data_IF_804403048964
#
_entry.id   IF_804403048964
#
_cell.length_a   1.000
_cell.length_b   1.000
_cell.length_c   1.000
_cell.angle_alpha   90.00
_cell.angle_beta   90.00
_cell.angle_gamma   90.00
#
_symmetry.space_group_name_H-M   'P 1'
#
loop_
_entity.id
_entity.type
_entity.pdbx_description
1 polymer ?
#
# COMPACT_ATOMS: atom_id res chain seq x y z
N UNK A 1 -22.97 1.78 15.19
CA UNK A 1 -22.09 2.00 14.53
C UNK A 1 -21.20 1.21 15.12
N UNK A 2 -20.56 0.58 14.30
CA UNK A 2 -19.71 -0.32 14.64
C UNK A 2 -18.33 0.05 14.45
N UNK A 3 -17.26 -0.51 16.00
CA UNK A 3 -16.46 -0.10 16.85
C UNK A 3 -15.40 -0.65 16.11
N UNK A 4 -14.41 -0.42 15.72
CA UNK A 4 -13.21 -0.53 15.15
C UNK A 4 -12.30 -0.83 15.90
N UNK A 5 -11.37 -1.68 16.12
CA UNK A 5 -10.15 -1.92 16.66
C UNK A 5 -8.79 -2.19 15.95
N UNK A 6 -8.10 -1.21 16.05
CA UNK A 6 -6.68 -1.22 15.47
C UNK A 6 -5.35 -1.83 16.51
N UNK A 7 -4.86 -2.84 16.13
CA UNK A 7 -3.83 -3.75 16.86
C UNK A 7 -2.66 -3.20 16.14
N UNK A 8 -1.75 -2.47 16.80
CA UNK A 8 -0.31 -2.22 16.22
C UNK A 8 0.68 -1.54 17.58
N UNK A 9 0.29 -1.47 18.68
CA UNK A 9 1.19 -1.94 20.10
C UNK A 9 0.88 -3.04 20.98
N UNK A 10 1.45 -2.74 21.64
CA UNK A 10 1.85 -3.77 23.45
C UNK A 10 0.01 -3.01 23.51
N UNK A 11 0.31 -1.72 24.11
CA UNK A 11 -0.94 -1.48 24.67
C UNK A 11 -2.17 -0.86 23.84
N UNK A 12 -2.26 -1.13 22.38
CA UNK A 12 -3.27 -1.18 21.44
C UNK A 12 -4.19 -2.72 22.53
N UNK A 13 -3.01 -3.55 21.90
CA UNK A 13 -3.43 -4.95 22.01
C UNK A 13 -4.17 -4.93 23.67
N UNK A 14 -3.60 -4.62 24.52
CA UNK A 14 -4.34 -4.74 26.00
C UNK A 14 -5.35 -4.20 26.28
N UNK A 15 -5.48 -3.27 25.69
CA UNK A 15 -7.37 -2.46 25.27
C UNK A 15 -7.97 -3.27 24.47
N UNK A 16 -7.70 -3.98 23.32
CA UNK A 16 -8.28 -4.64 22.89
C UNK A 16 -9.01 -5.79 23.39
N UNK A 17 -8.34 -6.76 24.14
CA UNK A 17 -8.28 -7.44 25.01
C UNK A 17 -9.41 -7.64 26.72
N UNK A 18 -9.00 -6.05 26.65
CA UNK A 18 -10.08 -6.00 27.66
C UNK A 18 -11.39 -5.57 27.14
N UNK A 19 -11.46 -4.56 26.03
CA UNK A 19 -12.81 -4.81 25.31
C UNK A 19 -13.37 -6.14 25.04
N UNK A 20 -12.27 -6.85 24.68
CA UNK A 20 -13.00 -8.56 24.06
C UNK A 20 -13.63 -8.99 25.92
N UNK A 21 -12.91 -8.28 26.90
CA UNK A 21 -13.18 -9.47 27.74
C UNK A 21 -14.55 -8.96 28.45
N UNK A 22 -14.54 -6.97 28.12
CA UNK A 22 -16.09 -6.59 28.63
C UNK A 22 -17.18 -7.12 28.30
N UNK A 23 -16.86 -7.38 26.90
CA UNK A 23 -18.60 -7.51 26.28
C UNK A 23 -18.84 -9.14 26.16
N UNK A 24 -17.74 -10.03 26.40
CA UNK A 24 -17.81 -11.41 27.04
C UNK A 24 -18.69 -11.39 28.44
N UNK A 25 -18.19 -10.51 29.43
CA UNK A 25 -19.09 -10.01 30.53
C UNK A 25 -20.29 -10.15 30.50
N UNK A 26 -20.04 -8.99 29.69
CA UNK A 26 -22.02 -8.29 29.47
C UNK A 26 -22.82 -9.32 28.74
N UNK A 27 -22.29 -9.36 27.55
CA UNK A 27 -23.45 -10.47 26.64
C UNK A 27 -23.12 -12.06 26.58
N UNK A 28 -22.08 -12.43 26.90
CA UNK A 28 -21.67 -13.90 27.35
C UNK A 28 -21.01 -14.96 26.11
N UNK A 29 -21.85 -14.28 24.73
CA UNK A 29 -21.50 -14.97 23.59
C UNK A 29 -21.24 -13.97 22.82
N UNK A 30 -19.99 -13.91 21.94
CA UNK A 30 -19.79 -12.88 21.09
C UNK A 30 -19.33 -13.24 20.08
N UNK A 31 -19.18 -12.93 18.89
CA UNK A 31 -18.71 -13.06 17.39
C UNK A 31 -17.93 -12.80 17.16
N UNK A 32 -16.60 -12.52 16.08
CA UNK A 32 -15.47 -11.73 15.36
C UNK A 32 -15.73 -11.99 14.09
N UNK A 33 -15.38 -10.93 12.82
CA UNK A 33 -15.44 -11.32 11.68
C UNK A 33 -13.61 -11.40 11.72
N UNK A 34 -13.03 -11.70 10.89
CA UNK A 34 -11.95 -12.17 9.90
C UNK A 34 -11.33 -10.73 10.27
N UNK A 35 -10.03 -10.56 10.67
CA UNK A 35 -9.30 -9.02 10.81
C UNK A 35 -8.53 -8.72 9.50
N UNK A 36 -8.48 -7.52 9.53
CA UNK A 36 -8.18 -7.26 8.24
C UNK A 36 -6.52 -6.70 8.70
N UNK A 37 -5.52 -7.49 7.51
CA UNK A 37 -4.20 -7.21 7.92
C UNK A 37 -3.85 -5.78 7.04
N UNK A 38 -3.15 -5.02 8.11
CA UNK A 38 -2.69 -3.61 7.59
C UNK A 38 -4.31 -2.63 7.88
N UNK A 39 -4.06 -1.48 7.70
CA UNK A 39 -5.06 -0.50 7.90
C UNK A 39 -5.62 -0.62 6.56
N UNK A 40 -6.34 0.44 6.62
CA UNK A 40 -7.51 1.27 5.75
C UNK A 40 -6.56 1.30 4.73
N UNK A 41 -6.44 1.87 3.27
CA UNK A 41 -6.00 2.05 2.69
C UNK A 41 -7.05 3.82 2.66
N UNK A 42 -5.86 5.15 3.06
CA UNK A 42 -6.27 6.26 2.76
C UNK A 42 -6.30 7.00 1.25
N UNK A 43 -7.24 7.91 0.91
CA UNK A 43 -7.19 8.70 -0.20
C UNK A 43 -5.88 9.43 0.03
N UNK A 44 -5.72 9.95 1.07
CA UNK A 44 -4.23 10.82 0.89
C UNK A 44 -2.97 9.74 0.65
N UNK A 45 -2.97 8.61 0.68
CA UNK A 45 -1.72 7.53 0.31
C UNK A 45 -1.85 7.26 -0.58
N UNK A 46 -3.02 7.35 -1.47
CA UNK A 46 -3.38 7.33 -3.04
C UNK A 46 -2.86 8.27 -3.50
N UNK A 47 -2.93 9.85 -3.27
CA UNK A 47 -2.73 10.41 -3.67
C UNK A 47 -1.31 11.29 -3.76
N UNK A 48 -1.01 10.52 -2.78
CA UNK A 48 0.69 10.78 -2.38
C UNK A 48 1.56 9.98 -3.62
N UNK A 49 1.25 8.96 -3.47
CA UNK A 49 1.35 7.50 -4.60
C UNK A 49 1.36 8.91 -6.23
N UNK A 50 0.47 9.33 -6.41
CA UNK A 50 0.44 9.68 -7.68
C UNK A 50 1.17 11.18 -8.09
N UNK A 51 1.21 11.84 -6.95
CA UNK A 51 2.05 12.84 -6.64
C UNK A 51 4.18 12.55 -6.84
N UNK A 52 3.94 11.89 -6.37
CA UNK A 52 5.42 10.87 -6.35
C UNK A 52 5.83 10.17 -7.71
N UNK A 53 4.76 9.47 -8.33
CA UNK A 53 4.67 9.08 -9.57
C UNK A 53 4.74 10.35 -10.77
N UNK A 54 4.08 10.98 -10.64
CA UNK A 54 4.42 12.22 -11.66
C UNK A 54 5.80 13.18 -11.36
N UNK A 55 6.40 12.56 -10.16
CA UNK A 55 7.61 13.57 -10.24
C UNK A 55 9.07 12.77 -10.88
N UNK A 56 9.05 11.31 -10.50
CA UNK A 56 9.35 10.39 -10.82
C UNK A 56 9.96 10.53 -12.53
N UNK A 57 8.67 10.36 -12.86
CA UNK A 57 8.17 10.63 -14.58
C UNK A 57 9.37 11.92 -15.11
N UNK A 58 8.88 12.91 -14.18
CA UNK A 58 9.63 14.25 -14.65
C UNK A 58 10.91 14.19 -14.50
N UNK A 59 11.59 13.54 -13.11
CA UNK A 59 12.80 13.63 -12.94
C UNK A 59 13.66 12.59 -14.04
N UNK A 60 12.71 11.73 -14.19
CA UNK A 60 13.57 10.54 -15.44
C UNK A 60 13.60 11.15 -16.65
N UNK A 61 12.42 11.46 -17.12
CA UNK A 61 12.54 11.93 -18.45
C UNK A 61 12.90 13.35 -18.78
N UNK A 62 13.21 14.50 -17.52
CA UNK A 62 14.18 15.91 -17.48
C UNK A 62 12.87 16.92 -18.04
N UNK A 63 11.49 16.85 -18.28
CA UNK A 63 10.09 17.00 -18.37
C UNK A 63 10.03 17.90 -17.19
N UNK A 64 9.17 18.80 -17.38
CA UNK A 64 8.32 19.38 -16.41
C UNK A 64 6.98 18.57 -16.09
N UNK A 65 6.88 18.77 -14.73
CA UNK A 65 5.24 18.23 -14.43
C UNK A 65 4.37 18.04 -15.05
N UNK A 66 3.83 19.29 -15.36
CA UNK A 66 2.74 19.75 -16.50
C UNK A 66 3.00 18.74 -17.82
N UNK A 67 3.92 18.76 -18.24
CA UNK A 67 4.25 17.25 -19.15
C UNK A 67 4.00 16.23 -19.44
N UNK A 68 3.75 15.54 -17.91
CA UNK A 68 2.99 14.25 -17.79
C UNK A 68 1.63 13.75 -17.72
N UNK A 69 1.91 13.15 -19.26
CA UNK A 69 0.56 12.39 -19.73
C UNK A 69 0.29 11.77 -18.72
N UNK A 70 -1.12 11.12 -19.32
CA UNK A 70 -1.77 9.37 -17.91
C UNK A 70 -1.15 8.52 -18.80
N UNK A 71 -0.44 8.66 -20.35
CA UNK A 71 -0.07 7.54 -20.34
C UNK A 71 1.10 7.38 -19.83
N UNK A 72 2.29 8.23 -19.73
CA UNK A 72 3.21 8.23 -19.04
C UNK A 72 3.45 8.18 -17.58
N UNK A 73 2.33 8.22 -16.97
CA UNK A 73 1.87 7.79 -15.34
C UNK A 73 1.36 6.18 -15.40
N UNK A 74 0.67 6.21 -16.45
CA UNK A 74 0.58 4.63 -16.20
C UNK A 74 1.63 3.89 -16.49
N UNK A 75 2.51 4.08 -17.79
CA UNK A 75 3.84 3.43 -17.72
C UNK A 75 4.78 3.11 -16.78
N UNK A 76 5.12 4.24 -16.18
CA UNK A 76 5.37 4.21 -14.74
C UNK A 76 5.12 3.68 -13.99
N UNK A 77 3.39 3.82 -13.50
CA UNK A 77 3.62 2.26 -12.63
C UNK A 77 3.40 0.62 -12.71
N UNK A 78 3.50 1.10 -14.01
CA UNK A 78 3.58 -0.16 -14.61
C UNK A 78 5.11 -0.75 -14.07
N UNK A 79 6.04 -0.07 -14.70
CA UNK A 79 7.16 0.17 -14.56
C UNK A 79 8.37 -0.41 -12.46
N UNK A 80 7.46 0.34 -11.90
CA UNK A 80 7.41 0.97 -10.33
C UNK A 80 7.04 -0.64 -10.26
N UNK A 81 5.63 -1.63 -10.55
CA UNK A 81 5.09 -2.50 -10.03
C UNK A 81 6.43 -3.67 -10.20
N UNK A 82 6.55 -3.79 -11.60
CA UNK A 82 7.74 -4.77 -12.48
C UNK A 82 8.90 -4.96 -11.35
N UNK A 83 9.57 -3.33 -10.99
CA UNK A 83 10.87 -3.13 -10.26
C UNK A 83 10.56 -4.21 -9.22
N UNK A 84 9.57 -3.48 -8.37
CA UNK A 84 9.21 -3.89 -7.07
C UNK A 84 9.25 -5.78 -7.28
N UNK A 85 8.20 -6.17 -7.79
CA UNK A 85 8.17 -7.45 -7.53
C UNK A 85 9.56 -8.39 -7.93
N UNK A 86 10.35 -7.72 -8.96
CA UNK A 86 11.47 -8.38 -9.52
C UNK A 86 12.47 -8.46 -7.98
N UNK A 87 12.55 -6.89 -7.49
CA UNK A 87 13.91 -7.25 -6.41
C UNK A 87 13.40 -7.36 -5.23
N UNK A 88 11.74 -7.60 -4.84
CA UNK A 88 11.32 -7.94 -3.55
C UNK A 88 10.15 -9.14 -4.00
N UNK A 89 10.40 -10.10 -4.70
CA UNK A 89 9.66 -11.12 -4.82
C UNK A 89 8.67 -11.35 -3.47
N UNK A 90 9.36 -11.73 -2.60
CA UNK A 90 8.46 -12.41 -1.57
C UNK A 90 7.02 -11.27 -0.58
N UNK A 91 8.05 -10.01 -0.79
CA UNK A 91 7.62 -8.72 0.03
C UNK A 91 6.24 -8.10 -1.14
N UNK A 92 6.32 -8.31 -1.94
CA UNK A 92 5.66 -7.77 -3.29
C UNK A 92 4.64 -8.53 -3.74
N UNK A 93 4.46 -10.34 -3.31
CA UNK A 93 3.71 -11.31 -4.24
C UNK A 93 2.59 -11.24 -4.27
N UNK A 94 1.55 -10.13 -3.43
CA UNK A 94 0.36 -10.43 -3.25
C UNK A 94 -0.20 -8.95 -4.71
N UNK A 95 1.35 -8.34 -5.11
CA UNK A 95 1.08 -7.37 -6.31
C UNK A 95 0.70 -8.12 -7.43
N UNK A 96 1.13 -9.29 -7.63
CA UNK A 96 1.49 -10.20 -9.08
C UNK A 96 0.06 -11.41 -9.28
N UNK A 97 -0.56 -11.15 -10.12
CA UNK A 97 -1.02 -12.37 -10.89
C UNK A 97 -0.66 -13.09 -12.45
N UNK A 98 -1.53 -14.48 -12.53
CA UNK A 98 -1.20 -14.74 -13.35
C UNK A 98 -2.62 -15.15 -14.03
N UNK A 99 -2.10 -14.47 -15.56
CA UNK A 99 -3.20 -14.78 -16.35
C UNK A 99 -3.44 -15.83 -17.30
N UNK A 100 -4.60 -16.47 -17.49
CA UNK A 100 -4.51 -17.85 -17.39
C UNK A 100 -5.70 -18.25 -18.72
N UNK A 101 -4.81 -19.09 -19.63
CA UNK A 101 -5.92 -19.05 -20.93
C UNK A 101 -6.81 -20.38 -20.51
N UNK A 102 -8.39 -20.23 -20.63
CA UNK A 102 -9.45 -20.98 -20.06
C UNK A 102 -9.36 -22.14 -20.55
N UNK A 103 -9.15 -22.09 -21.91
CA UNK A 103 -8.85 -23.44 -23.14
C UNK A 103 -8.16 -24.62 -22.22
N UNK A 104 -6.71 -23.80 -22.33
CA UNK A 104 -5.18 -24.90 -22.49
C UNK A 104 -4.88 -24.88 -21.01
N UNK A 105 -5.22 -23.77 -20.13
CA UNK A 105 -4.82 -23.85 -18.55
C UNK A 105 -3.40 -23.22 -18.74
N UNK A 106 -2.93 -22.47 -19.86
CA UNK A 106 -1.76 -22.23 -19.45
C UNK A 106 -1.64 -20.62 -19.44
N UNK A 107 -0.45 -20.45 -18.76
CA UNK A 107 -0.16 -18.80 -18.13
C UNK A 107 0.29 -18.18 -19.90
N UNK A 108 -0.19 -17.06 -19.62
CA UNK A 108 -0.42 -16.11 -20.72
C UNK A 108 0.44 -15.29 -20.49
N UNK A 109 0.41 -14.72 -19.49
CA UNK A 109 0.99 -13.33 -19.02
C UNK A 109 1.07 -13.38 -17.31
N UNK A 110 2.12 -12.53 -17.10
CA UNK A 110 2.00 -12.20 -15.73
C UNK A 110 0.95 -10.51 -15.82
N UNK A 111 0.48 -10.16 -14.95
CA UNK A 111 -0.01 -8.87 -14.84
C UNK A 111 -0.03 -8.12 -13.06
N UNK A 112 0.12 -7.04 -13.01
CA UNK A 112 0.10 -6.73 -11.57
C UNK A 112 -1.82 -5.84 -11.46
N UNK A 113 -1.93 -6.20 -9.68
CA UNK A 113 -3.27 -5.74 -8.96
C UNK A 113 -3.13 -3.89 -9.27
N UNK A 114 -4.19 -3.57 -9.32
CA UNK A 114 -4.53 -1.80 -9.51
C UNK A 114 -4.16 -1.51 -8.13
N UNK A 115 -3.47 -0.28 -7.84
CA UNK A 115 -3.52 0.71 -6.88
C UNK A 115 -4.93 0.89 -5.84
N UNK A 116 -5.39 0.76 -6.40
CA UNK A 116 -7.40 1.09 -6.11
C UNK A 116 -7.96 0.13 -5.01
N UNK A 117 -6.88 -1.26 -5.15
CA UNK A 117 -7.28 -2.59 -4.48
C UNK A 117 -6.48 -2.68 -3.64
N UNK A 118 -5.27 -1.81 -3.45
CA UNK A 118 -4.22 -2.37 -2.15
C UNK A 118 -4.95 -1.79 -0.72
N UNK A 119 -4.39 -2.64 0.36
CA UNK A 119 -4.55 -2.40 1.72
C UNK A 119 -3.53 -1.07 2.15
N UNK A 120 -4.08 -0.20 2.85
CA UNK A 120 -2.99 0.67 3.25
C UNK A 120 -1.73 -0.03 3.61
N UNK A 121 -1.87 -0.70 4.02
CA UNK A 121 -0.35 -1.38 4.94
C UNK A 121 0.61 -1.74 3.67
N UNK A 122 -0.03 -2.44 2.56
CA UNK A 122 0.66 -2.72 1.75
C UNK A 122 1.09 -1.45 0.52
N UNK A 123 0.08 -0.38 0.03
CA UNK A 123 0.56 1.10 0.26
C UNK A 123 1.48 1.39 0.82
N UNK A 124 1.66 1.63 2.13
CA UNK A 124 3.02 2.20 2.94
C UNK A 124 3.54 1.31 2.28
N UNK A 125 3.70 -0.26 2.13
CA UNK A 125 5.14 -0.80 1.95
C UNK A 125 5.49 0.04 0.20
N UNK A 126 4.74 0.36 -0.80
CA UNK A 126 4.94 0.56 -1.60
C UNK A 126 5.73 2.32 -1.66
N UNK A 127 5.46 2.76 -0.94
CA UNK A 127 5.69 3.95 -1.27
C UNK A 127 6.67 4.45 0.05
N UNK A 128 7.14 3.45 0.97
CA UNK A 128 8.32 3.32 1.51
C UNK A 128 9.99 2.81 0.45
N UNK A 129 9.07 1.73 -0.19
CA UNK A 129 10.55 1.26 -1.07
C UNK A 129 10.56 2.41 -2.35
N UNK A 130 9.70 2.58 -2.67
CA UNK A 130 9.17 4.13 -4.14
C UNK A 130 10.53 5.10 -3.37
N UNK A 131 10.12 5.73 -2.15
CA UNK A 131 10.89 6.52 -1.84
C UNK A 131 12.32 6.49 -1.94
N UNK A 132 13.11 5.29 -1.10
CA UNK A 132 14.37 4.58 -0.87
C UNK A 132 15.02 4.58 -2.54
N UNK A 133 14.15 3.90 -3.28
CA UNK A 133 14.58 3.46 -4.81
C UNK A 133 14.54 5.15 -5.90
N UNK A 134 14.04 5.96 -5.71
CA UNK A 134 14.42 7.65 -5.92
C UNK A 134 15.50 7.67 -5.57
N UNK A 135 15.44 7.76 -4.38
CA UNK A 135 16.22 8.41 -3.58
C UNK A 135 18.09 7.67 -3.92
N UNK A 136 18.02 6.55 -4.93
CA UNK A 136 19.19 5.60 -4.73
C UNK A 136 19.15 6.28 -6.24
N UNK A 137 18.35 7.01 -7.15
CA UNK A 137 18.51 7.97 -8.52
C UNK A 137 19.10 9.15 -8.57
N UNK A 138 18.69 9.45 -7.12
CA UNK A 138 19.40 11.03 -6.83
C UNK A 138 17.52 11.93 -6.56
N UNK A 139 16.64 11.37 -6.59
CA UNK A 139 15.64 12.36 -5.99
C UNK A 139 14.92 11.87 -4.92
N UNK A 140 14.84 13.04 -4.07
CA UNK A 140 13.89 12.88 -2.73
C UNK A 140 12.46 13.51 -2.97
N UNK A 141 12.06 12.10 -2.67
CA UNK A 141 10.39 11.97 -2.57
C UNK A 141 10.12 12.54 -1.08
N UNK A 142 9.53 13.42 -1.15
CA UNK A 142 9.23 14.37 0.18
C UNK A 142 7.66 14.17 0.76
N UNK A 143 7.53 13.89 1.96
CA UNK A 143 6.42 13.37 2.65
C UNK A 143 5.95 14.95 3.59
N UNK A 144 5.00 15.54 3.04
CA UNK A 144 4.81 16.72 3.93
C UNK A 144 3.61 16.73 4.57
N UNK A 145 3.50 17.35 5.51
CA UNK A 145 2.01 17.18 6.72
C UNK A 145 1.66 16.16 6.72
N UNK A 146 0.57 15.80 6.23
CA UNK A 146 -0.39 14.39 6.81
C UNK A 146 0.17 12.89 6.26
N UNK A 147 0.83 13.20 5.01
CA UNK A 147 1.57 11.98 4.99
C UNK A 147 2.62 11.39 5.40
N UNK A 148 2.95 12.76 5.92
CA UNK A 148 4.57 11.89 7.07
C UNK A 148 3.89 11.08 8.34
N UNK A 149 3.12 11.67 8.54
CA UNK A 149 1.67 11.20 10.19
C UNK A 149 1.73 9.76 9.34
N UNK A 150 0.86 9.83 8.46
CA UNK A 150 0.82 8.26 8.23
C UNK A 150 1.13 7.40 7.63
N UNK A 151 2.93 7.16 7.17
CA UNK A 151 3.61 6.64 7.14
C UNK A 151 4.35 6.43 8.84
N UNK A 152 4.05 7.16 9.51
CA UNK A 152 4.25 6.92 10.80
C UNK A 152 3.76 6.02 11.79
N UNK A 153 2.24 6.20 11.52
CA UNK A 153 1.55 5.64 11.73
C UNK A 153 1.10 3.75 11.25
N UNK A 154 1.64 3.40 10.38
CA UNK A 154 1.32 2.38 9.52
C UNK A 154 2.79 1.65 10.24
N UNK A 155 4.02 1.95 10.70
CA UNK A 155 4.92 1.45 11.66
C UNK A 155 4.57 0.96 13.03
N UNK A 156 3.60 1.50 13.66
CA UNK A 156 2.63 0.67 14.52
C UNK A 156 3.89 1.55 15.97
N UNK A 157 4.09 2.70 15.71
CA UNK A 157 4.64 3.97 16.68
C UNK A 157 3.80 4.30 17.68
#
# INVERSE_FOLDING_TARGET
MSEQFTINSATSRMAFNKWVDDLQREHGYITFSAPRIGADRSLDQNALFHVWLTEYVAFSLKIHKKEVSEGLLQGMKDLVKQRFTARFPDSFRWMVYEVVCPLTKEVTRTDYTSSKTWKSGEMFQVLTWFQMTAAEDGLILESKGNFAKLQRTSNGD
#
